data_IF_995939371608
#
_entry.id   IF_995939371608
#
_cell.length_a   1.000
_cell.length_b   1.000
_cell.length_c   1.000
_cell.angle_alpha   90.00
_cell.angle_beta   90.00
_cell.angle_gamma   90.00
#
_symmetry.space_group_name_H-M   'P 1'
#
loop_
_entity.id
_entity.type
_entity.pdbx_description
1 polymer ?
#
# COMPACT_ATOMS: atom_id res chain seq x y z
N UNK A 1 2.42 -1.61 -12.68
CA UNK A 1 2.79 -2.62 -11.70
C UNK A 1 3.39 -1.89 -10.22
N UNK A 2 3.04 -2.56 -9.68
CA UNK A 2 3.48 -1.88 -8.17
C UNK A 2 5.39 -1.51 -7.77
N UNK A 3 5.53 -2.25 -8.40
CA UNK A 3 7.32 -1.93 -8.26
C UNK A 3 7.65 -0.82 -9.39
N UNK A 4 6.85 -0.15 -10.52
CA UNK A 4 7.05 0.62 -11.25
C UNK A 4 6.82 2.21 -9.92
N UNK A 5 5.84 2.08 -9.21
CA UNK A 5 5.33 2.42 -8.34
C UNK A 5 6.41 3.34 -7.47
N UNK A 6 7.32 1.81 -6.48
CA UNK A 6 8.38 2.17 -6.32
C UNK A 6 9.72 3.00 -6.89
N UNK A 7 9.82 2.60 -7.63
CA UNK A 7 11.02 2.99 -8.61
C UNK A 7 10.53 4.42 -8.61
N UNK A 8 9.40 4.78 -8.68
CA UNK A 8 8.77 6.73 -8.65
C UNK A 8 9.68 7.20 -7.63
N UNK A 9 9.28 6.31 -6.58
CA UNK A 9 8.96 6.98 -5.17
C UNK A 9 10.71 7.02 -4.77
N UNK A 10 11.40 6.20 -4.96
CA UNK A 10 12.66 6.29 -5.59
C UNK A 10 13.72 7.19 -6.11
N UNK A 11 13.49 7.29 -7.13
CA UNK A 11 13.87 8.17 -7.87
C UNK A 11 13.73 9.76 -7.86
N UNK A 12 12.15 9.83 -7.50
CA UNK A 12 12.00 11.30 -7.37
C UNK A 12 11.97 11.85 -5.97
N UNK A 13 12.44 10.78 -5.31
CA UNK A 13 12.62 11.27 -3.58
C UNK A 13 11.04 12.12 -3.33
N UNK A 14 10.09 11.01 -3.08
CA UNK A 14 8.61 11.34 -2.95
C UNK A 14 8.11 10.90 -2.46
N UNK A 15 6.63 11.02 -2.03
CA UNK A 15 5.89 9.86 -1.34
C UNK A 15 4.95 9.49 -2.60
N UNK A 16 4.65 8.35 -2.43
CA UNK A 16 3.49 7.36 -3.82
C UNK A 16 2.77 7.06 -3.03
N UNK A 17 1.19 7.26 -3.28
CA UNK A 17 0.20 6.41 -2.92
C UNK A 17 -0.50 5.57 -4.06
N UNK A 18 -0.19 5.06 -3.93
CA UNK A 18 -0.50 3.38 -4.75
C UNK A 18 -2.37 2.99 -4.86
N UNK A 19 -2.98 2.95 -5.94
CA UNK A 19 -4.28 2.61 -5.73
C UNK A 19 -4.31 1.40 -6.49
N UNK A 20 -5.03 0.56 -6.34
CA UNK A 20 -5.37 -0.55 -7.54
C UNK A 20 -6.46 0.23 -7.99
N UNK A 21 -7.02 -0.61 -9.27
CA UNK A 21 -8.25 0.46 -9.88
C UNK A 21 -9.80 -0.40 -9.33
N UNK A 22 -9.95 -1.22 -8.25
CA UNK A 22 -11.01 -1.51 -7.61
C UNK A 22 -11.00 -0.79 -6.27
N UNK A 23 -10.34 -0.23 -5.68
CA UNK A 23 -10.05 0.48 -4.63
C UNK A 23 -10.87 1.74 -4.80
N UNK A 24 -11.80 1.95 -3.49
CA UNK A 24 -12.20 3.46 -3.24
C UNK A 24 -12.10 3.97 -1.90
N UNK A 25 -12.22 5.60 -1.65
CA UNK A 25 -12.21 6.29 -0.60
C UNK A 25 -12.88 5.94 -0.12
N UNK A 26 -13.52 6.46 1.27
CA UNK A 26 -14.62 5.96 1.93
C UNK A 26 -13.92 7.41 3.52
N UNK A 27 -12.56 7.88 3.40
CA UNK A 27 -12.61 8.95 4.62
C UNK A 27 -11.37 9.39 3.80
N UNK A 28 -10.77 10.87 4.19
CA UNK A 28 -9.82 11.45 3.56
C UNK A 28 -8.77 10.80 4.09
N UNK A 29 -7.72 10.99 3.31
CA UNK A 29 -6.60 10.27 3.58
C UNK A 29 -5.75 11.26 4.78
N UNK A 30 -4.91 11.59 5.86
CA UNK A 30 -3.91 12.42 6.62
C UNK A 30 -3.08 13.03 5.77
N UNK A 31 -3.08 14.67 5.54
CA UNK A 31 -1.91 15.22 5.55
C UNK A 31 -1.41 16.48 5.77
N UNK A 32 -0.07 16.37 6.68
CA UNK A 32 0.83 15.19 5.96
C UNK A 32 0.58 14.17 6.77
N UNK A 33 1.37 12.75 6.33
CA UNK A 33 0.77 11.58 7.21
C UNK A 33 2.66 11.01 7.51
N UNK A 34 2.52 10.23 8.43
CA UNK A 34 3.85 10.04 9.00
C UNK A 34 3.99 9.03 9.32
N UNK A 35 4.80 8.57 8.84
CA UNK A 35 5.19 6.70 9.31
C UNK A 35 6.63 6.30 8.68
N UNK A 36 7.32 5.23 8.57
CA UNK A 36 8.97 4.80 8.38
C UNK A 36 8.90 4.83 7.05
N UNK A 37 8.19 3.82 6.55
CA UNK A 37 8.55 3.77 4.85
C UNK A 37 7.16 3.21 3.91
N UNK A 38 6.50 2.60 4.40
CA UNK A 38 5.41 2.09 3.84
C UNK A 38 4.11 1.83 4.77
N UNK A 39 2.97 2.32 4.58
CA UNK A 39 2.33 2.41 5.42
C UNK A 39 1.01 1.81 4.69
N UNK A 40 -0.05 0.59 5.36
CA UNK A 40 -1.28 0.78 4.47
C UNK A 40 -1.95 1.23 4.77
N UNK A 41 -3.26 1.17 3.64
CA UNK A 41 -4.15 2.23 3.65
C UNK A 41 -5.79 1.85 3.49
N UNK A 42 -5.62 0.21 3.22
CA UNK A 42 -6.66 -0.35 2.51
C UNK A 42 -7.36 -1.36 3.59
N UNK A 43 -8.31 -1.76 3.65
CA UNK A 43 -8.87 -2.05 4.66
C UNK A 43 -9.11 -3.89 4.07
N UNK A 44 -8.89 -4.36 5.23
CA UNK A 44 -9.31 -6.21 5.19
C UNK A 44 -10.23 -6.52 4.28
N UNK A 45 -10.62 -7.36 3.20
CA UNK A 45 -11.85 -7.47 2.53
C UNK A 45 -11.94 -8.71 2.72
N UNK A 46 -11.14 -9.67 3.07
CA UNK A 46 -12.13 -11.47 3.49
C UNK A 46 -11.19 -11.91 4.26
N UNK A 47 -11.88 -13.24 5.18
CA UNK A 47 -10.37 -13.52 6.04
C UNK A 47 -10.94 -13.04 7.11
N UNK A 48 -10.11 -14.02 8.06
CA UNK A 48 -10.03 -13.04 9.74
C UNK A 48 -8.92 -12.09 9.77
N UNK A 49 -9.02 -10.91 10.47
CA UNK A 49 -7.87 -10.33 10.61
C UNK A 49 -8.32 -9.31 11.89
N UNK A 50 -7.35 -8.69 12.82
CA UNK A 50 -7.10 -8.41 14.39
C UNK A 50 -7.40 -6.84 13.78
N UNK A 51 -8.76 -6.65 14.43
CA UNK A 51 -9.01 -4.83 14.53
C UNK A 51 -7.77 -4.03 15.16
N UNK A 52 -7.01 -3.25 15.07
CA UNK A 52 -6.13 -2.28 15.51
C UNK A 52 -6.82 -1.54 16.29
N UNK A 53 -6.26 -1.02 17.33
CA UNK A 53 -6.99 -0.21 18.87
C UNK A 53 -6.51 1.04 19.34
N UNK A 54 -5.66 0.92 18.13
CA UNK A 54 -5.06 2.51 17.86
C UNK A 54 -5.96 3.49 17.01
N UNK A 55 -5.76 4.67 16.87
CA UNK A 55 -6.56 5.72 16.16
C UNK A 55 -5.15 6.16 15.40
N UNK A 56 -4.89 5.93 13.91
CA UNK A 56 -3.39 6.82 13.50
C UNK A 56 -2.54 5.75 12.73
N UNK A 57 -1.09 5.53 12.48
CA UNK A 57 -0.33 5.10 11.85
C UNK A 57 0.05 4.10 13.03
N UNK A 58 0.16 2.92 13.33
CA UNK A 58 1.03 1.72 13.43
C UNK A 58 1.40 0.51 12.99
N UNK A 59 2.16 -0.53 14.17
CA UNK A 59 2.91 -1.05 13.45
C UNK A 59 1.39 -2.30 12.58
N UNK A 60 1.93 -3.10 11.35
CA UNK A 60 1.23 -4.03 10.67
C UNK A 60 0.53 -4.93 11.87
N UNK A 61 -0.54 -5.10 12.57
CA UNK A 61 -1.19 -6.10 13.01
C UNK A 61 -2.29 -6.58 12.41
N UNK A 62 -2.90 -6.32 11.63
CA UNK A 62 -4.30 -6.68 10.74
C UNK A 62 -4.17 -7.81 10.59
N UNK A 63 -2.99 -7.86 9.75
CA UNK A 63 -2.84 -8.96 8.50
C UNK A 63 -1.34 -9.36 8.89
N UNK A 64 -0.55 -10.71 8.41
CA UNK A 64 1.14 -10.81 8.41
C UNK A 64 1.06 -10.02 6.72
N UNK A 65 0.24 -9.06 6.66
CA UNK A 65 0.57 -8.75 4.99
C UNK A 65 -0.59 -7.89 4.93
N UNK A 66 -0.10 -6.83 3.68
CA UNK A 66 -0.79 -5.53 3.19
C UNK A 66 -1.95 -6.38 2.51
N UNK A 67 -3.30 -6.60 3.39
CA UNK A 67 -4.94 -7.26 2.40
C UNK A 67 -4.91 -6.94 1.23
N UNK A 68 -4.68 -8.00 0.02
CA UNK A 68 -4.59 -7.28 -1.48
C UNK A 68 -3.61 -5.86 -1.78
N UNK A 69 -3.31 -5.56 -1.01
CA UNK A 69 -1.68 -4.04 -1.20
C UNK A 69 -3.13 -3.58 -2.53
N UNK A 70 -4.21 -3.31 -1.88
CA UNK A 70 -4.90 -2.41 -2.74
C UNK A 70 -4.96 -0.67 -2.47
N UNK A 71 -4.67 -0.29 -1.55
CA UNK A 71 -3.96 0.82 -1.13
C UNK A 71 -3.33 1.04 -0.01
N UNK A 72 -2.00 2.23 -1.00
CA UNK A 72 -0.85 2.29 0.53
C UNK A 72 0.34 3.57 0.28
N UNK A 73 0.78 3.67 1.04
CA UNK A 73 1.50 4.80 0.20
C UNK A 73 3.04 4.65 0.94
N UNK A 74 4.10 5.26 0.22
CA UNK A 74 5.58 4.85 0.82
C UNK A 74 6.11 6.06 0.29
N UNK A 75 6.98 6.09 0.80
CA UNK A 75 8.20 7.06 0.39
C UNK A 75 9.52 6.51 -0.04
N UNK A 76 10.75 7.40 -0.11
CA UNK A 76 11.44 6.62 -0.49
C UNK A 76 12.48 6.28 0.11
N UNK A 77 12.76 5.95 1.35
CA UNK A 77 13.23 5.01 2.11
C UNK A 77 12.65 3.84 2.04
N UNK A 78 11.14 3.69 2.01
CA UNK A 78 10.59 2.25 1.91
C UNK A 78 10.52 1.69 0.79
N UNK A 79 10.50 2.71 -0.66
CA UNK A 79 10.90 2.33 -1.56
C UNK A 79 12.02 1.70 -1.38
N UNK A 80 13.51 2.20 -1.36
CA UNK A 80 14.83 1.43 -1.20
C UNK A 80 14.40 -0.02 -0.70
N UNK A 81 14.14 -0.21 0.15
CA UNK A 81 13.68 -1.16 0.88
C UNK A 81 13.53 -2.43 0.53
N UNK A 82 12.40 -1.93 0.22
CA UNK A 82 11.27 -2.90 -0.63
C UNK A 82 12.00 -3.28 -2.26
N UNK A 83 12.88 -2.50 -3.28
CA UNK A 83 13.07 -3.14 -4.62
C UNK A 83 14.51 -3.67 -4.14
N UNK A 84 15.43 -3.33 -2.74
CA UNK A 84 16.68 -4.20 -2.00
C UNK A 84 15.90 -5.56 -1.89
N UNK A 85 15.10 -5.80 -1.27
CA UNK A 85 14.98 -7.04 -1.18
C UNK A 85 14.04 -7.92 -2.03
N UNK A 86 14.04 -7.34 -3.22
CA UNK A 86 13.35 -8.07 -3.94
C UNK A 86 14.16 -8.96 -4.59
N UNK A 87 15.95 -8.61 -4.41
CA UNK A 87 16.44 -9.57 -5.06
C UNK A 87 16.47 -10.94 -3.62
N UNK A 88 15.89 -10.93 -2.62
CA UNK A 88 16.43 -12.07 -1.95
C UNK A 88 14.99 -12.56 -1.69
N UNK A 89 13.97 -12.28 -2.06
CA UNK A 89 12.45 -12.57 -1.79
C UNK A 89 11.60 -12.99 -2.89
N UNK A 90 11.30 -13.82 -3.47
CA UNK A 90 10.44 -14.76 -4.34
C UNK A 90 8.97 -13.49 -4.60
N UNK A 91 9.02 -12.79 -5.86
CA UNK A 91 7.39 -12.09 -6.25
C UNK A 91 6.51 -12.96 -5.55
N UNK A 92 5.77 -12.83 -4.56
CA UNK A 92 4.42 -13.37 -4.55
C UNK A 92 3.03 -12.66 -4.32
N UNK A 93 2.01 -12.78 -3.92
CA UNK A 93 0.93 -11.94 -3.46
C UNK A 93 0.94 -11.15 -2.60
N UNK A 94 1.60 -11.68 -1.63
CA UNK A 94 2.11 -11.27 -0.29
C UNK A 94 3.28 -10.46 -0.25
N UNK A 95 3.95 -10.33 -0.79
CA UNK A 95 4.99 -9.82 -1.15
C UNK A 95 5.43 -8.56 -0.14
N UNK A 96 4.55 -7.71 0.39
CA UNK A 96 4.38 -7.10 1.33
C UNK A 96 3.73 -7.39 2.48
N UNK A 97 4.97 -7.84 3.44
CA UNK A 97 4.44 -8.86 4.67
C UNK A 97 5.48 -8.56 5.46
N UNK A 98 5.32 -8.43 7.08
CA UNK A 98 5.73 -8.17 7.82
C UNK A 98 7.08 -9.27 8.34
N UNK A 99 6.83 -10.49 7.72
CA UNK A 99 8.09 -11.74 8.21
C UNK A 99 9.83 -10.92 7.33
N UNK A 100 9.05 -10.74 5.90
CA UNK A 100 10.09 -9.80 5.30
C UNK A 100 10.32 -8.89 5.46
N UNK A 101 9.59 -7.86 5.86
CA UNK A 101 9.74 -6.39 6.33
C UNK A 101 8.95 -5.93 7.90
N UNK A 102 9.84 -6.06 8.42
CA UNK A 102 9.27 -6.24 9.99
C UNK A 102 8.80 -4.81 10.19
N UNK A 103 8.49 -3.39 9.60
CA UNK A 103 8.70 -1.89 9.35
C UNK A 103 7.55 -1.80 8.94
N UNK A 104 7.04 -2.96 8.15
CA UNK A 104 5.65 -2.11 7.73
C UNK A 104 4.68 -1.89 8.57
N UNK A 105 3.31 -0.91 8.08
CA UNK A 105 2.68 -0.43 8.98
C UNK A 105 1.35 -0.03 8.25
N UNK A 106 0.59 0.44 8.96
CA UNK A 106 -0.73 0.21 8.87
C UNK A 106 -1.38 1.97 9.67
N UNK A 107 -2.54 2.46 8.48
CA UNK A 107 -3.27 3.35 9.09
C UNK A 107 -4.59 2.68 9.35
N UNK A 108 -5.33 2.97 10.84
CA UNK A 108 -6.28 3.27 11.32
C UNK A 108 -7.41 4.17 11.68
N UNK A 109 -8.76 4.26 11.43
CA UNK A 109 -9.23 3.09 10.62
C UNK A 109 -8.84 3.52 9.19
N UNK A 110 -9.22 2.02 8.52
CA UNK A 110 -8.59 2.43 7.18
C UNK A 110 -9.13 3.34 6.17
N UNK A 111 -8.91 4.21 5.31
CA UNK A 111 -9.70 5.13 4.53
C UNK A 111 -10.14 4.32 3.32
N UNK A 112 -9.69 3.03 2.72
CA UNK A 112 -9.38 2.26 1.61
C UNK A 112 -10.27 1.38 1.39
N UNK A 113 -11.11 1.37 0.58
CA UNK A 113 -12.26 0.00 0.92
C UNK A 113 -11.95 -0.76 -0.81
N UNK A 114 -11.92 -1.94 -1.15
CA UNK A 114 -11.72 -2.98 -1.92
C UNK A 114 -12.84 -3.35 -2.64
N UNK A 115 -13.50 -2.87 -3.81
CA UNK A 115 -14.59 -3.32 -4.39
C UNK A 115 -14.62 -4.80 -4.66
N UNK A 116 -14.58 -5.74 -3.72
CA UNK A 116 -14.46 -7.24 -4.19
C UNK A 116 -15.26 -7.94 -5.80
N UNK A 117 -17.16 -7.06 -5.53
CA UNK A 117 -17.71 -7.85 -6.22
C UNK A 117 -16.93 -7.67 -7.78
N UNK A 118 -16.14 -6.62 -7.59
CA UNK A 118 -15.29 -6.25 -9.35
C UNK A 118 -14.36 -7.12 -9.90
N UNK A 119 -13.92 -7.94 -8.99
CA UNK A 119 -12.68 -8.26 -9.15
C UNK A 119 -12.75 -9.44 -10.44
N UNK A 120 -13.70 -10.30 -10.75
CA UNK A 120 -13.66 -10.84 -11.69
C UNK A 120 -12.67 -10.51 -13.05
N UNK A 121 -12.97 -9.23 -12.99
CA UNK A 121 -12.22 -8.50 -14.49
C UNK A 121 -10.66 -8.16 -14.16
N UNK A 122 -9.97 -8.15 -13.10
CA UNK A 122 -9.08 -7.66 -12.61
C UNK A 122 -8.09 -8.47 -13.33
N UNK A 123 -7.70 -8.94 -13.96
CA UNK A 123 -6.47 -9.36 -14.62
C UNK A 123 -5.55 -8.54 -14.82
N UNK A 124 -5.77 -7.34 -15.25
CA UNK A 124 -4.78 -6.56 -15.51
C UNK A 124 -4.40 -5.92 -14.26
N UNK A 125 -3.36 -6.09 -13.66
CA UNK A 125 -2.94 -4.64 -12.59
C UNK A 125 -2.22 -3.75 -13.16
N UNK A 126 -3.26 -2.99 -12.77
CA UNK A 126 -2.94 -1.09 -12.49
C UNK A 126 -2.65 -0.60 -11.18
N UNK A 127 -1.72 0.22 -11.50
CA UNK A 127 -1.04 0.88 -10.60
C UNK A 127 -1.57 2.24 -11.05
N UNK A 128 -2.00 2.77 -10.04
CA UNK A 128 -3.27 4.17 -9.97
C UNK A 128 -2.14 4.73 -9.01
N UNK A 129 -1.20 5.49 -9.55
CA UNK A 129 -0.26 5.99 -8.78
C UNK A 129 -0.08 7.58 -9.12
N UNK A 130 -0.78 8.10 -7.54
CA UNK A 130 -1.00 9.55 -7.44
C UNK A 130 0.70 10.24 -6.64
N UNK A 131 0.89 10.92 -7.12
CA UNK A 131 1.99 11.59 -6.41
C UNK A 131 1.69 12.90 -5.56
N UNK A 132 2.16 12.96 -4.60
CA UNK A 132 1.82 14.12 -3.46
C UNK A 132 1.93 15.87 -4.41
N UNK A 133 2.85 15.99 -5.55
CA UNK A 133 3.00 17.22 -5.98
C UNK A 133 2.09 17.27 -7.27
N UNK A 134 0.99 15.99 -7.29
CA UNK A 134 0.63 15.98 -8.64
C UNK A 134 -0.92 15.73 -8.73
N UNK A 135 -1.88 15.83 -9.43
CA UNK A 135 -3.18 15.53 -9.79
C UNK A 135 -3.08 14.52 -10.68
N UNK A 136 -1.88 14.29 -11.02
CA UNK A 136 -1.77 12.85 -12.18
C UNK A 136 -1.92 11.73 -11.60
N UNK A 137 -2.44 10.95 -12.30
CA UNK A 137 -2.57 9.72 -12.31
C UNK A 137 -1.92 9.03 -12.98
N UNK A 138 -1.28 7.85 -12.94
CA UNK A 138 -0.97 7.07 -13.82
C UNK A 138 -1.37 5.81 -13.44
N UNK A 139 -1.51 5.19 -14.49
CA UNK A 139 -2.51 3.67 -14.49
C UNK A 139 -1.38 2.97 -14.82
N UNK A 140 -1.06 2.12 -14.22
CA UNK A 140 0.30 1.05 -14.98
C UNK A 140 -0.36 -0.65 -14.83
#
# INVERSE_FOLDING_TARGET
SHYSCWEIAKKENTEVTVFEHDAYLVAPIPDPLFYYGCVNLGAPSYGKWVQPSWIGVGPLISKPYFPGAHAYRLNKQGADLLINGIKNAKPTDVYLNKHWFPWLEEYNPWPVLCKDNFTTIQKEEGCLAKHNWSDEYEII
#
